data_IF_240042120767
#
_entry.id   IF_240042120767
#
_cell.length_a   1.000
_cell.length_b   1.000
_cell.length_c   1.000
_cell.angle_alpha   90.00
_cell.angle_beta   90.00
_cell.angle_gamma   90.00
#
_symmetry.space_group_name_H-M   'P 1'
#
loop_
_entity.id
_entity.type
_entity.pdbx_description
1 polymer ?
#
# COMPACT_ATOMS: atom_id res chain seq x y z
N UNK A 1 -7.17 8.67 -11.30
CA UNK A 1 -6.56 6.75 -11.16
C UNK A 1 -6.04 6.65 -9.82
N UNK A 2 -6.82 5.33 -9.08
CA UNK A 2 -6.76 5.51 -7.33
C UNK A 2 -5.08 4.52 -7.08
N UNK A 3 -4.44 5.08 -6.18
CA UNK A 3 -3.10 4.68 -6.16
C UNK A 3 -2.45 4.05 -4.76
N UNK A 4 -2.47 2.84 -4.40
CA UNK A 4 -1.93 2.36 -2.99
C UNK A 4 0.03 2.61 -2.94
N UNK A 5 0.01 4.15 -1.97
CA UNK A 5 1.19 4.70 -1.92
C UNK A 5 1.47 4.82 -0.15
N UNK A 6 2.56 4.52 -0.02
CA UNK A 6 3.34 4.79 1.52
C UNK A 6 3.32 6.23 1.83
N UNK A 7 1.96 6.82 3.17
CA UNK A 7 2.20 8.12 3.34
C UNK A 7 3.56 8.03 4.99
N UNK A 8 3.93 9.25 4.66
CA UNK A 8 5.31 9.57 5.68
C UNK A 8 4.14 10.31 6.78
N UNK A 9 4.35 9.29 7.66
CA UNK A 9 3.06 9.62 9.27
C UNK A 9 5.08 10.26 10.33
N UNK A 10 4.68 10.79 11.11
CA UNK A 10 5.87 11.01 12.11
C UNK A 10 6.46 12.52 12.44
N UNK A 11 7.23 12.63 13.22
CA UNK A 11 7.70 14.09 13.66
C UNK A 11 9.13 14.29 12.98
N UNK A 12 9.04 14.88 12.10
CA UNK A 12 10.31 15.83 11.55
C UNK A 12 10.00 16.99 11.47
N UNK A 13 10.71 18.59 11.87
CA UNK A 13 10.56 19.24 11.83
C UNK A 13 8.81 20.13 11.34
N UNK A 14 8.15 20.65 12.24
CA UNK A 14 7.03 21.39 11.39
C UNK A 14 6.89 21.88 10.35
N UNK A 15 5.35 21.20 9.57
CA UNK A 15 4.63 21.99 9.04
C UNK A 15 3.31 21.64 8.94
N UNK A 16 2.26 21.83 8.97
CA UNK A 16 0.64 21.46 8.83
C UNK A 16 0.20 22.24 7.68
N UNK A 17 0.35 21.82 6.51
CA UNK A 17 -0.52 21.61 5.32
C UNK A 17 -1.91 20.76 5.16
N UNK A 18 -3.23 21.13 5.32
CA UNK A 18 -4.40 20.97 5.41
C UNK A 18 -4.18 19.11 4.78
N UNK A 19 -4.02 18.12 5.41
CA UNK A 19 -3.91 17.16 6.02
C UNK A 19 -5.04 16.03 4.59
N UNK A 20 -5.37 15.87 3.68
CA UNK A 20 -6.07 14.93 2.54
C UNK A 20 -6.64 13.85 3.66
N UNK A 21 -7.86 13.52 4.20
CA UNK A 21 -7.58 12.08 4.55
C UNK A 21 -7.47 11.26 3.63
N UNK A 22 -6.48 10.35 3.49
CA UNK A 22 -6.69 9.32 2.96
C UNK A 22 -6.98 7.80 3.94
N UNK A 23 -7.98 7.13 3.10
CA UNK A 23 -8.08 5.77 3.93
C UNK A 23 -6.89 4.95 4.27
N UNK A 24 -6.81 4.64 5.61
CA UNK A 24 -5.43 3.61 5.95
C UNK A 24 -5.45 2.68 5.90
N UNK A 25 -5.05 1.30 5.14
CA UNK A 25 -4.85 -0.11 4.87
C UNK A 25 -4.20 -0.77 5.22
N UNK A 26 -3.28 -0.02 6.00
CA UNK A 26 -2.27 -0.94 7.00
C UNK A 26 -1.20 0.11 7.59
N UNK A 27 0.20 -0.51 7.73
CA UNK A 27 0.87 0.37 8.74
C UNK A 27 2.35 -0.46 8.19
N UNK A 28 3.57 0.51 7.76
CA UNK A 28 5.05 -0.63 7.41
C UNK A 28 5.66 0.80 8.16
N UNK A 29 6.40 0.12 9.25
CA UNK A 29 7.63 0.77 9.86
C UNK A 29 9.37 0.47 9.50
N UNK A 30 9.60 0.77 8.63
CA UNK A 30 11.05 0.43 7.95
C UNK A 30 12.55 0.15 8.96
N UNK A 31 12.07 1.34 10.17
CA UNK A 31 12.80 0.83 11.22
C UNK A 31 12.77 -0.36 12.16
N UNK A 32 11.84 -1.03 12.60
CA UNK A 32 11.58 -2.15 13.52
C UNK A 32 11.06 -3.46 12.87
N UNK A 33 11.18 -2.77 11.17
CA UNK A 33 10.60 -3.79 9.99
C UNK A 33 8.90 -4.44 10.38
N UNK A 34 8.25 -3.86 11.28
CA UNK A 34 6.94 -4.05 11.71
C UNK A 34 6.01 -3.81 10.68
N UNK A 35 5.24 -4.73 10.04
CA UNK A 35 4.26 -4.93 9.11
C UNK A 35 3.25 -5.04 9.66
N UNK A 36 1.83 -4.14 9.28
CA UNK A 36 0.67 -4.31 10.09
C UNK A 36 -0.41 -4.11 8.49
N UNK A 37 -0.78 -4.95 7.72
CA UNK A 37 -1.86 -5.16 6.58
C UNK A 37 -2.74 -5.56 6.88
N UNK A 38 -3.90 -4.62 6.36
CA UNK A 38 -5.48 -5.15 6.29
C UNK A 38 -6.22 -5.46 4.93
N UNK A 39 -5.82 -6.55 4.78
CA UNK A 39 -6.26 -8.18 3.83
C UNK A 39 -7.22 -7.48 3.32
N UNK A 40 -8.47 -7.77 3.52
CA UNK A 40 -10.04 -7.37 3.38
C UNK A 40 -9.78 -5.87 2.51
N UNK A 41 -9.17 -4.85 3.58
CA UNK A 41 -9.42 -3.65 2.86
C UNK A 41 -8.09 -3.43 1.12
N UNK A 42 -6.72 -3.90 1.36
CA UNK A 42 -6.06 -4.12 0.33
C UNK A 42 -6.69 -4.82 -0.76
N UNK A 43 -7.40 -5.88 -0.64
CA UNK A 43 -8.33 -6.43 -1.59
C UNK A 43 -9.63 -6.03 -2.34
N UNK A 44 -9.75 -5.02 -1.50
CA UNK A 44 -11.37 -4.31 -2.08
C UNK A 44 -10.53 -3.16 -2.94
N UNK A 45 -9.21 -2.28 -3.08
CA UNK A 45 -8.58 -1.77 -3.77
C UNK A 45 -8.20 -2.36 -5.21
N UNK A 46 -7.52 -3.30 -4.64
CA UNK A 46 -6.99 -3.89 -6.21
C UNK A 46 -8.15 -4.39 -6.85
N UNK A 47 -9.20 -4.92 -6.03
CA UNK A 47 -10.36 -5.59 -6.94
C UNK A 47 -11.05 -4.35 -8.07
N UNK A 48 -11.10 -3.19 -7.23
CA UNK A 48 -11.20 -1.74 -8.00
C UNK A 48 -10.32 -1.11 -8.93
N UNK A 49 -9.09 -1.80 -9.12
CA UNK A 49 -8.39 -1.43 -10.26
C UNK A 49 -7.11 -0.61 -9.49
N UNK A 50 -6.76 -0.74 -7.92
CA UNK A 50 -5.51 0.56 -7.82
C UNK A 50 -4.37 -0.20 -8.24
N UNK A 51 -3.48 0.84 -8.62
CA UNK A 51 -2.18 0.40 -8.72
C UNK A 51 -1.54 0.32 -7.52
N UNK A 52 -0.69 -0.49 -6.86
CA UNK A 52 0.46 -0.36 -6.29
C UNK A 52 1.82 0.60 -6.57
N UNK A 53 2.39 1.41 -5.77
CA UNK A 53 3.86 1.53 -6.18
C UNK A 53 4.82 1.12 -5.65
N UNK A 54 5.77 0.65 -6.24
CA UNK A 54 7.07 -0.30 -6.17
C UNK A 54 7.39 -0.93 -4.84
N UNK A 55 7.26 0.27 -4.22
CA UNK A 55 7.64 -0.63 -2.48
C UNK A 55 6.16 -1.08 -1.96
N UNK A 56 5.00 -0.56 -2.06
CA UNK A 56 4.05 -1.67 -1.45
C UNK A 56 3.78 -2.87 -2.40
N UNK A 57 3.91 -2.59 -3.93
CA UNK A 57 3.69 -4.19 -4.27
C UNK A 57 4.79 -5.10 -3.38
N UNK A 58 5.99 -4.86 -3.55
CA UNK A 58 7.33 -5.68 -2.54
C UNK A 58 6.46 -6.02 -1.56
N UNK A 59 6.24 -4.73 -0.54
CA UNK A 59 5.48 -5.68 0.71
C UNK A 59 4.35 -6.61 0.78
N UNK A 60 3.10 -5.97 -0.29
CA UNK A 60 2.34 -6.90 -0.52
C UNK A 60 3.05 -8.62 -1.19
N UNK A 61 3.51 -8.53 -1.91
CA UNK A 61 4.34 -9.70 -2.48
C UNK A 61 5.50 -10.56 -1.43
N UNK A 62 5.92 -9.88 -0.46
CA UNK A 62 6.25 -10.61 0.35
C UNK A 62 5.34 -11.25 1.83
N UNK A 63 4.28 -10.27 2.17
CA UNK A 63 2.71 -10.45 2.56
C UNK A 63 2.18 -11.87 1.93
N UNK A 64 2.42 -12.15 1.07
CA UNK A 64 1.68 -13.26 0.02
C UNK A 64 0.12 -12.57 -0.62
N UNK A 65 0.08 -11.61 -0.12
CA UNK A 65 -1.46 -11.26 -0.89
C UNK A 65 -2.11 -11.47 -2.52
N UNK A 66 -0.57 -12.13 -3.23
CA UNK A 66 -0.79 -12.14 -4.42
C UNK A 66 -0.90 -13.39 -4.87
N UNK A 67 -0.38 -14.41 -3.68
CA UNK A 67 -0.36 -15.78 -3.71
C UNK A 67 -2.04 -16.17 -4.38
N UNK A 68 -2.95 -15.57 -3.48
CA UNK A 68 -4.61 -15.98 -3.71
C UNK A 68 -5.42 -15.23 -4.96
N UNK A 69 -4.33 -14.59 -5.58
CA UNK A 69 -4.93 -13.76 -7.12
C UNK A 69 -3.52 -14.30 -7.46
N UNK A 70 -4.07 -15.16 -8.87
CA UNK A 70 -3.08 -15.31 -9.63
C UNK A 70 -3.39 -14.04 -10.83
N UNK A 71 -2.14 -13.24 -10.35
CA UNK A 71 -2.02 -11.58 -10.99
C UNK A 71 -2.02 -12.16 -12.67
N UNK A 72 -3.17 -13.11 -13.74
CA UNK A 72 -3.14 -13.21 -14.68
C UNK A 72 -3.07 -12.13 -15.48
N UNK A 73 -2.34 -11.60 -15.85
CA UNK A 73 -1.82 -10.32 -17.09
C UNK A 73 -1.28 -9.17 -16.22
N UNK A 74 -0.05 -8.86 -16.44
CA UNK A 74 0.51 -7.58 -17.30
C UNK A 74 1.56 -8.21 -18.42
N UNK A 75 1.45 -9.08 -19.54
CA UNK A 75 2.08 -8.54 -20.89
C UNK A 75 2.36 -6.69 -20.62
N UNK A 76 3.59 -6.12 -19.96
CA UNK A 76 4.32 -4.89 -20.79
C UNK A 76 4.29 -5.44 -22.30
N UNK A 77 3.79 -4.39 -22.78
CA UNK A 77 4.57 -4.33 -24.36
C UNK A 77 5.08 -2.85 -23.98
#
# INVERSE_FOLDING_TARGET
>A
MVKLRLKRCGKKQAIPQRRKRSSQVGFYDPINNQTYLNIPGIRYFLEKGAQPTGTVYDILKKAGVFTEFPLNQTKVN
#
